data_IF_785907212890
#
_entry.id   IF_785907212890
#
_cell.length_a   1.000
_cell.length_b   1.000
_cell.length_c   1.000
_cell.angle_alpha   90.00
_cell.angle_beta   90.00
_cell.angle_gamma   90.00
#
_symmetry.space_group_name_H-M   'P 1'
#
loop_
_entity.id
_entity.type
_entity.pdbx_description
1 polymer ?
#
# COMPACT_ATOMS: atom_id res chain seq x y z
N UNK A 1 35.87 7.19 25.17
CA UNK A 1 34.69 7.76 25.67
C UNK A 1 33.71 7.48 24.40
N UNK A 2 33.03 6.40 25.16
CA UNK A 2 31.68 5.58 24.74
C UNK A 2 30.64 6.12 25.17
N UNK A 3 29.74 7.15 23.55
CA UNK A 3 28.40 7.28 23.83
C UNK A 3 27.50 6.46 23.79
N UNK A 4 26.73 6.39 25.45
CA UNK A 4 25.65 5.64 25.70
C UNK A 4 24.52 5.92 24.50
N UNK A 5 24.22 4.84 23.45
CA UNK A 5 22.99 4.72 22.85
C UNK A 5 21.80 4.49 23.82
N UNK A 6 21.11 5.88 23.95
CA UNK A 6 20.09 5.80 24.59
C UNK A 6 18.84 5.21 23.48
N UNK A 7 18.23 4.41 23.77
CA UNK A 7 17.36 3.91 23.03
C UNK A 7 15.81 4.75 23.72
N UNK A 8 15.56 5.29 22.42
CA UNK A 8 14.25 5.91 22.77
C UNK A 8 13.34 4.67 23.31
N UNK A 9 13.13 4.59 24.37
CA UNK A 9 11.33 3.76 24.80
C UNK A 9 10.30 4.35 23.90
N UNK A 10 10.06 4.74 22.76
CA UNK A 10 8.66 5.42 22.67
C UNK A 10 8.49 4.85 21.64
N UNK A 11 7.76 3.28 21.71
CA UNK A 11 7.11 2.75 20.57
C UNK A 11 5.92 2.25 21.12
N UNK A 12 5.04 3.04 21.77
CA UNK A 12 3.62 3.12 22.05
C UNK A 12 2.92 3.42 20.79
N UNK A 13 2.93 2.66 19.91
CA UNK A 13 1.71 2.07 19.02
C UNK A 13 0.85 2.67 19.46
N UNK A 14 0.40 4.36 19.36
CA UNK A 14 -0.99 5.14 19.79
C UNK A 14 -2.02 4.31 18.88
N UNK A 15 -2.89 4.39 19.77
CA UNK A 15 -4.15 3.88 19.08
C UNK A 15 -4.65 4.56 17.58
N UNK A 16 -5.00 3.94 16.54
CA UNK A 16 -4.90 5.20 15.22
C UNK A 16 -6.10 6.15 16.02
N UNK A 17 -5.92 7.21 15.50
CA UNK A 17 -7.45 8.31 15.79
C UNK A 17 -8.35 8.05 15.09
N UNK A 18 -9.35 7.25 15.98
CA UNK A 18 -10.75 7.06 14.61
C UNK A 18 -11.42 8.05 13.79
N UNK A 19 -10.73 9.74 14.04
CA UNK A 19 -11.53 10.65 13.46
C UNK A 19 -10.39 10.46 12.68
N UNK A 20 -10.29 10.30 11.49
CA UNK A 20 -9.66 10.76 9.71
C UNK A 20 -9.28 9.59 8.93
N UNK A 21 -9.86 8.80 9.08
CA UNK A 21 -9.10 7.59 8.34
C UNK A 21 -9.91 8.17 6.81
N UNK A 22 -9.16 8.01 6.14
CA UNK A 22 -8.97 8.53 4.70
C UNK A 22 -10.38 8.19 3.90
N UNK A 23 -10.43 6.40 4.09
CA UNK A 23 -11.70 5.82 3.77
C UNK A 23 -12.80 6.28 3.63
N UNK A 24 -13.20 7.28 4.49
CA UNK A 24 -14.37 7.54 4.97
C UNK A 24 -14.30 9.16 5.08
N UNK A 25 -13.69 9.98 4.55
CA UNK A 25 -13.46 11.31 4.39
C UNK A 25 -14.98 11.87 3.58
N UNK A 26 -15.30 10.98 2.98
CA UNK A 26 -16.58 11.69 1.96
C UNK A 26 -17.61 11.48 2.94
N UNK A 27 -18.26 13.08 2.61
CA UNK A 27 -19.19 13.47 3.03
C UNK A 27 -20.69 12.40 2.89
N UNK A 28 -20.77 11.71 2.26
CA UNK A 28 -21.81 10.18 1.97
C UNK A 28 -21.56 9.26 3.28
N UNK A 29 -20.86 9.00 3.62
CA UNK A 29 -20.59 8.31 4.48
C UNK A 29 -21.25 8.90 6.15
N UNK A 30 -21.76 10.44 6.33
CA UNK A 30 -22.65 10.49 7.11
C UNK A 30 -23.79 10.54 7.09
N UNK A 31 -24.27 9.74 5.67
CA UNK A 31 -25.47 9.26 5.47
C UNK A 31 -26.10 8.29 6.06
N UNK A 32 -27.66 7.82 6.66
CA UNK A 32 -28.34 6.80 7.15
C UNK A 32 -28.27 5.72 5.48
N UNK A 33 -28.20 4.56 5.63
CA UNK A 33 -27.57 3.65 6.71
C UNK A 33 -25.74 4.11 6.89
N UNK A 34 -24.97 4.24 6.12
CA UNK A 34 -23.52 4.57 5.79
C UNK A 34 -22.83 4.83 7.26
N UNK A 35 -23.73 5.58 7.43
CA UNK A 35 -22.78 6.41 8.65
C UNK A 35 -22.97 5.21 10.36
N UNK A 36 -23.85 4.48 10.42
CA UNK A 36 -23.86 3.49 11.03
C UNK A 36 -22.99 2.26 10.77
N UNK A 37 -22.33 1.68 9.43
CA UNK A 37 -21.70 0.59 9.25
C UNK A 37 -19.78 1.53 9.28
N UNK A 38 -19.97 2.61 8.74
CA UNK A 38 -18.75 3.65 9.25
C UNK A 38 -18.17 3.38 10.67
N UNK A 39 -19.53 4.12 12.04
CA UNK A 39 -19.09 3.92 12.90
C UNK A 39 -19.03 2.68 13.50
N UNK A 40 -19.87 1.45 13.28
CA UNK A 40 -19.67 0.14 13.59
C UNK A 40 -17.89 -0.42 13.20
N UNK A 41 -17.58 0.08 11.90
CA UNK A 41 -16.36 -0.24 12.03
C UNK A 41 -15.05 0.01 12.94
N UNK A 42 -15.43 1.81 13.13
CA UNK A 42 -14.58 2.47 14.04
C UNK A 42 -14.23 1.92 15.57
N UNK A 43 -15.68 1.51 15.86
CA UNK A 43 -15.55 0.96 16.73
C UNK A 43 -15.50 -0.74 17.43
N UNK A 44 -15.19 -1.64 16.18
CA UNK A 44 -14.53 -2.84 16.40
C UNK A 44 -13.14 -2.62 15.77
N UNK A 45 -12.55 -1.59 15.18
CA UNK A 45 -11.11 -1.25 15.39
C UNK A 45 -10.13 -0.84 16.82
N UNK A 46 -11.33 0.10 16.85
CA UNK A 46 -10.67 0.54 18.42
C UNK A 46 -10.93 -0.53 19.43
N UNK A 47 -12.35 -1.43 19.68
CA UNK A 47 -12.27 -2.24 20.65
C UNK A 47 -11.01 -3.46 20.37
N UNK A 48 -10.62 -3.91 18.97
CA UNK A 48 -9.06 -4.49 18.86
C UNK A 48 -8.32 -4.13 19.41
N UNK A 49 -7.93 -2.50 19.12
CA UNK A 49 -6.73 -1.75 19.68
C UNK A 49 -6.88 -1.83 20.86
N UNK A 50 -8.18 -1.84 21.73
CA UNK A 50 -7.67 -1.86 23.62
C UNK A 50 -7.59 -3.61 23.80
N UNK A 51 -8.08 -4.29 23.04
CA UNK A 51 -8.08 -5.86 23.13
C UNK A 51 -6.84 -6.48 23.08
N UNK A 52 -5.64 -6.08 22.48
CA UNK A 52 -4.63 -6.52 22.13
C UNK A 52 -3.82 -5.49 22.49
N UNK A 53 -4.08 -4.47 23.15
CA UNK A 53 -2.60 -3.62 23.94
C UNK A 53 -2.73 -4.01 25.35
N UNK A 54 -1.40 -3.76 25.87
CA UNK A 54 -1.74 -3.75 27.58
C UNK A 54 -1.59 -5.02 28.10
N UNK A 55 -2.28 -6.67 27.44
CA UNK A 55 -2.25 -7.79 28.16
C UNK A 55 -0.72 -8.43 28.57
N UNK A 56 -1.92 -8.24 30.63
CA UNK A 56 -0.82 -8.85 31.64
C UNK A 56 -0.46 -9.92 30.80
N UNK A 57 1.15 -10.60 30.77
CA UNK A 57 1.13 -11.48 30.68
C UNK A 57 2.32 -12.23 29.39
N UNK A 58 1.93 -10.53 28.31
CA UNK A 58 1.83 -11.28 26.91
C UNK A 58 3.27 -10.45 26.46
N UNK A 59 4.00 -10.60 25.88
CA UNK A 59 5.13 -9.86 25.42
C UNK A 59 4.75 -8.80 24.43
N UNK A 60 5.62 -7.62 24.37
CA UNK A 60 5.17 -6.29 23.70
C UNK A 60 5.25 -7.22 22.12
N UNK A 61 6.23 -8.18 21.35
CA UNK A 61 6.17 -8.42 20.19
C UNK A 61 5.16 -9.48 19.81
N UNK A 62 4.62 -10.44 20.85
CA UNK A 62 3.32 -11.12 20.45
C UNK A 62 2.44 -9.90 20.56
N UNK A 63 1.92 -9.26 21.94
CA UNK A 63 0.89 -8.00 21.58
C UNK A 63 1.04 -7.55 19.95
N UNK A 64 1.92 -6.72 19.52
CA UNK A 64 2.51 -6.10 18.09
C UNK A 64 1.73 -6.65 17.48
N UNK A 65 2.46 -8.06 17.43
CA UNK A 65 2.10 -9.16 16.21
C UNK A 65 0.37 -9.49 16.04
N UNK A 66 -0.19 -9.38 17.20
CA UNK A 66 -1.70 -9.77 17.00
C UNK A 66 -2.43 -8.48 16.65
N UNK A 67 -1.87 -7.36 17.48
CA UNK A 67 -2.63 -6.21 16.76
C UNK A 67 -2.34 -5.78 15.05
N UNK A 68 -1.51 -6.10 14.90
CA UNK A 68 -1.14 -5.94 13.32
C UNK A 68 -1.87 -7.49 12.66
N UNK A 69 -2.04 -8.61 13.12
CA UNK A 69 -2.95 -9.06 12.41
C UNK A 69 -4.40 -9.17 12.32
N UNK A 70 -5.16 -8.30 13.45
CA UNK A 70 -6.46 -8.09 13.79
C UNK A 70 -6.65 -7.07 12.65
N UNK A 71 -5.48 -6.32 12.80
CA UNK A 71 -5.87 -4.63 11.57
C UNK A 71 -6.14 -5.05 10.47
N UNK A 72 -5.00 -6.17 9.64
CA UNK A 72 -4.82 -6.61 8.14
C UNK A 72 -6.52 -7.38 8.46
N UNK A 73 -7.30 -7.90 9.27
CA UNK A 73 -8.38 -9.19 8.87
C UNK A 73 -9.73 -7.89 8.90
N UNK A 74 -9.76 -6.74 9.87
CA UNK A 74 -10.66 -5.58 10.16
C UNK A 74 -10.82 -4.54 8.55
N UNK A 75 -9.10 -4.68 8.27
CA UNK A 75 -8.98 -4.00 6.77
C UNK A 75 -9.72 -4.52 5.78
N UNK A 76 -9.28 -5.81 5.35
CA UNK A 76 -10.18 -6.58 4.65
C UNK A 76 -12.08 -6.34 4.85
N UNK A 77 -12.35 -6.52 5.94
CA UNK A 77 -13.95 -6.36 6.23
C UNK A 77 -14.60 -5.24 5.99
N UNK A 78 -13.46 -4.69 5.69
CA UNK A 78 -14.14 -2.70 5.52
C UNK A 78 -14.97 -2.09 4.96
N UNK A 79 -16.51 -1.67 5.41
CA UNK A 79 -17.32 -1.02 4.48
C UNK A 79 -17.06 -0.06 3.12
N UNK A 80 -16.33 0.14 3.27
CA UNK A 80 -15.83 0.67 2.19
C UNK A 80 -14.85 0.22 0.63
N UNK A 81 -14.81 -1.63 0.90
CA UNK A 81 -14.16 -2.12 -0.03
C UNK A 81 -14.95 -2.91 -0.62
N UNK A 82 -16.90 -2.68 -0.22
CA UNK A 82 -17.85 -3.75 -0.86
C UNK A 82 -18.83 -3.17 -1.46
N UNK A 83 -19.20 -3.11 -2.77
CA UNK A 83 -19.76 -2.75 -3.54
C UNK A 83 -21.60 -2.26 -3.00
N UNK A 84 -21.83 -2.64 -1.96
CA UNK A 84 -23.29 -2.43 -1.35
C UNK A 84 -23.38 -1.55 -0.04
N UNK A 85 -22.04 -1.40 0.53
CA UNK A 85 -21.71 -0.56 1.28
C UNK A 85 -20.65 0.67 1.93
N UNK A 86 -20.21 0.54 0.14
CA UNK A 86 -19.86 1.64 -0.44
C UNK A 86 -20.24 2.65 -0.92
N UNK A 87 -20.89 3.53 -0.34
CA UNK A 87 -21.48 4.89 -0.74
C UNK A 87 -21.22 5.43 -2.19
N UNK A 88 -19.88 5.83 -2.37
CA UNK A 88 -19.66 6.45 -3.31
C UNK A 88 -19.50 5.68 -4.42
N UNK A 89 -19.05 4.39 -4.52
CA UNK A 89 -19.49 3.16 -5.65
C UNK A 89 -20.79 3.27 -5.81
N UNK A 90 -21.80 2.85 -4.80
CA UNK A 90 -23.27 2.68 -5.23
C UNK A 90 -23.70 4.13 -5.54
N UNK A 91 -23.36 5.06 -6.04
CA UNK A 91 -23.93 6.58 -6.24
C UNK A 91 -23.51 6.51 -7.77
N UNK A 92 -21.93 6.16 -8.30
CA UNK A 92 -21.27 5.79 -9.33
C UNK A 92 -21.89 5.25 -10.13
N UNK A 93 -22.05 3.87 -9.60
CA UNK A 93 -23.21 2.42 -10.30
C UNK A 93 -24.58 3.32 -10.62
N UNK A 94 -24.94 3.37 -9.85
CA UNK A 94 -26.40 3.84 -10.30
C UNK A 94 -25.87 5.15 -11.49
N UNK A 95 -25.74 6.47 -11.25
CA UNK A 95 -24.92 7.47 -11.92
C UNK A 95 -25.10 6.76 -13.60
N UNK A 96 -24.00 5.84 -13.82
CA UNK A 96 -23.59 5.21 -14.41
C UNK A 96 -24.45 3.86 -15.04
N UNK A 97 -25.85 3.76 -14.49
CA UNK A 97 -26.79 2.36 -14.63
C UNK A 97 -26.03 1.12 -14.91
N UNK A 98 -25.38 0.86 -13.71
CA UNK A 98 -24.16 -0.69 -14.04
C UNK A 98 -23.02 -0.43 -14.80
N UNK A 99 -23.21 0.17 -15.50
CA UNK A 99 -22.20 0.15 -16.96
C UNK A 99 -20.44 0.22 -16.82
N UNK A 100 -19.99 0.68 -15.22
CA UNK A 100 -19.27 0.98 -14.55
C UNK A 100 -18.84 -0.71 -14.28
N UNK A 101 -19.45 -1.39 -13.51
CA UNK A 101 -19.63 -2.82 -13.44
C UNK A 101 -19.62 -3.72 -14.39
N UNK A 102 -19.88 -3.93 -15.27
CA UNK A 102 -19.95 -4.26 -16.54
C UNK A 102 -18.17 -3.70 -17.18
N UNK A 103 -17.60 -2.81 -17.29
CA UNK A 103 -16.01 -2.49 -17.66
C UNK A 103 -15.38 -3.33 -16.92
N UNK A 104 -15.39 -3.35 -15.74
CA UNK A 104 -14.74 -3.82 -14.26
C UNK A 104 -14.76 -5.31 -14.96
N UNK A 105 -16.05 -6.20 -14.98
CA UNK A 105 -16.24 -7.14 -14.91
C UNK A 105 -15.24 -7.87 -16.59
N UNK A 106 -15.75 -6.99 -17.92
CA UNK A 106 -14.81 -7.08 -18.99
C UNK A 106 -13.12 -6.96 -18.89
N UNK A 107 -12.83 -6.34 -17.90
CA UNK A 107 -11.52 -6.20 -17.62
C UNK A 107 -10.82 -7.38 -16.28
N UNK A 108 -11.52 -7.57 -16.02
CA UNK A 108 -11.23 -8.65 -15.03
C UNK A 108 -11.32 -9.88 -15.63
N UNK A 109 -11.80 -10.38 -16.65
CA UNK A 109 -11.99 -11.81 -17.35
C UNK A 109 -10.97 -11.12 -18.53
N UNK A 110 -11.01 -10.10 -18.99
CA UNK A 110 -9.60 -9.93 -20.13
C UNK A 110 -8.21 -10.16 -19.61
N UNK A 111 -8.17 -9.92 -18.28
CA UNK A 111 -6.91 -10.11 -17.44
C UNK A 111 -6.77 -11.61 -17.01
N UNK A 112 -8.06 -12.16 -16.72
CA UNK A 112 -8.12 -13.86 -15.97
C UNK A 112 -7.35 -14.52 -17.41
N UNK A 113 -8.16 -13.85 -19.00
CA UNK A 113 -7.80 -14.78 -19.66
C UNK A 113 -6.34 -14.36 -20.58
N UNK A 114 -5.64 -13.66 -20.40
CA UNK A 114 -4.37 -13.27 -20.63
C UNK A 114 -3.32 -14.03 -19.67
N UNK A 115 -3.67 -13.76 -18.34
CA UNK A 115 -2.93 -14.86 -17.40
C UNK A 115 -3.10 -16.34 -17.51
N UNK A 116 -4.16 -16.60 -18.01
CA UNK A 116 -4.13 -18.21 -18.38
C UNK A 116 -3.42 -18.55 -19.83
N UNK A 117 -3.10 -17.72 -20.58
CA UNK A 117 -2.27 -17.78 -21.66
C UNK A 117 -0.72 -16.98 -21.92
N UNK A 118 -0.63 -17.02 -20.56
CA UNK A 118 0.66 -16.33 -19.77
C UNK A 118 1.03 -14.87 -20.97
N UNK A 119 -0.14 -14.38 -21.19
CA UNK A 119 0.77 -12.92 -21.62
C UNK A 119 0.45 -11.66 -20.61
N UNK A 120 1.23 -11.30 -20.63
CA UNK A 120 1.42 -9.84 -20.22
C UNK A 120 -0.04 -9.25 -19.91
N UNK A 121 -0.01 -7.89 -18.87
CA UNK A 121 -1.40 -7.52 -18.83
C UNK A 121 -1.26 -6.51 -19.64
N UNK A 122 -2.66 -6.07 -20.29
CA UNK A 122 -3.59 -4.93 -21.01
C UNK A 122 -2.34 -3.58 -20.87
N UNK A 123 -1.73 -3.49 -22.51
CA UNK A 123 -0.52 -1.82 -22.11
C UNK A 123 0.68 -2.09 -21.74
N UNK A 124 0.92 -3.53 -21.23
CA UNK A 124 2.69 -4.34 -20.72
C UNK A 124 3.55 -3.90 -21.83
N UNK A 125 3.06 -4.51 -23.07
CA UNK A 125 3.56 -4.91 -24.11
C UNK A 125 4.32 -3.23 -24.83
N UNK A 126 3.84 -2.59 -24.51
CA UNK A 126 3.41 -0.70 -24.59
C UNK A 126 5.37 -0.15 -24.17
N UNK A 127 5.60 -1.60 -23.00
CA UNK A 127 6.88 -1.25 -22.14
C UNK A 127 7.74 -1.62 -22.39
N UNK A 128 9.12 -1.71 -22.94
CA UNK A 128 10.37 -2.80 -22.71
C UNK A 128 11.36 -1.92 -22.24
N UNK A 129 11.44 -3.15 -21.19
CA UNK A 129 13.08 -2.77 -20.40
C UNK A 129 14.29 -2.21 -21.51
N UNK A 130 14.56 -1.17 -21.41
CA UNK A 130 15.89 -1.07 -22.10
C UNK A 130 15.93 -0.20 -23.31
N UNK A 131 14.46 -0.22 -23.49
CA UNK A 131 13.54 1.00 -24.51
C UNK A 131 13.12 2.09 -23.91
N UNK A 132 12.24 1.82 -23.40
CA UNK A 132 11.04 2.27 -22.65
C UNK A 132 10.96 3.11 -21.44
N UNK A 133 11.32 2.26 -20.97
CA UNK A 133 11.67 2.14 -19.04
C UNK A 133 12.87 1.86 -18.88
N UNK A 134 13.77 1.91 -17.93
CA UNK A 134 14.96 1.43 -17.34
C UNK A 134 16.62 2.19 -18.50
N UNK A 135 16.00 3.26 -18.94
CA UNK A 135 16.78 4.36 -19.96
C UNK A 135 17.89 4.55 -19.81
N UNK A 136 17.85 5.11 -18.36
CA UNK A 136 18.90 6.24 -18.06
C UNK A 136 20.07 5.31 -17.50
N UNK A 137 21.58 6.15 -18.22
CA UNK A 137 22.46 4.80 -18.29
C UNK A 137 23.61 4.81 -17.58
N UNK A 138 23.85 3.69 -16.85
CA UNK A 138 24.55 3.57 -15.46
C UNK A 138 25.91 2.81 -15.51
N UNK A 139 26.46 2.46 -15.11
CA UNK A 139 27.70 1.65 -14.82
C UNK A 139 27.23 0.58 -13.43
N UNK A 140 27.25 -0.98 -13.42
CA UNK A 140 27.22 -1.65 -12.02
C UNK A 140 28.81 -1.56 -11.29
N UNK A 141 28.71 -0.90 -10.49
CA UNK A 141 29.97 -0.44 -9.84
C UNK A 141 30.24 -1.38 -8.48
N UNK A 142 29.49 -2.21 -8.33
CA UNK A 142 29.66 -3.22 -6.99
C UNK A 142 28.83 -4.18 -7.20
N UNK A 143 29.44 -5.40 -7.13
CA UNK A 143 28.52 -7.12 -7.36
C UNK A 143 28.46 -7.24 -6.09
N UNK A 144 28.19 -8.12 -5.58
CA UNK A 144 28.39 -9.74 -4.81
C UNK A 144 27.04 -10.57 -4.93
N UNK A 145 27.25 -11.51 -3.95
CA UNK A 145 26.23 -12.82 -4.17
C UNK A 145 24.62 -12.52 -4.04
N UNK A 146 23.90 -11.16 -3.75
CA UNK A 146 23.18 -10.76 -3.07
C UNK A 146 22.56 -9.50 -4.00
N UNK A 147 23.28 -8.83 -4.23
CA UNK A 147 23.13 -7.36 -4.86
C UNK A 147 24.45 -7.05 -5.70
N UNK A 148 23.62 -6.10 -6.93
CA UNK A 148 24.49 -4.99 -7.26
C UNK A 148 24.11 -3.71 -7.44
N UNK A 149 25.44 -3.14 -7.33
CA UNK A 149 25.20 -1.45 -7.14
C UNK A 149 25.01 -1.26 -8.31
N UNK A 150 24.30 0.02 -9.15
CA UNK A 150 24.17 0.46 -9.96
C UNK A 150 24.84 2.55 -9.91
N UNK A 151 25.83 2.51 -10.34
CA UNK A 151 25.78 4.37 -10.50
C UNK A 151 25.42 4.71 -12.14
N UNK A 152 23.92 5.26 -11.83
CA UNK A 152 23.56 6.23 -12.69
C UNK A 152 24.59 6.88 -13.25
N UNK A 153 24.15 7.96 -14.78
CA UNK A 153 25.38 8.86 -15.46
C UNK A 153 24.38 10.15 -14.51
N UNK A 154 24.96 11.39 -14.71
CA UNK A 154 24.55 12.54 -14.70
C UNK A 154 24.14 13.05 -15.83
N UNK A 155 22.56 13.48 -15.84
CA UNK A 155 21.96 14.37 -16.62
C UNK A 155 22.80 15.90 -17.25
N UNK A 156 23.09 16.37 -15.69
CA UNK A 156 23.91 17.62 -15.62
C UNK A 156 25.07 18.06 -15.55
N UNK A 157 25.62 18.81 -16.29
CA UNK A 157 27.48 18.90 -15.95
C UNK A 157 27.73 19.42 -14.73
N UNK A 158 27.01 19.73 -13.93
CA UNK A 158 26.97 19.50 -12.11
C UNK A 158 26.45 18.96 -11.15
N UNK A 159 26.95 17.89 -9.99
CA UNK A 159 26.19 17.22 -9.57
C UNK A 159 26.75 17.74 -8.03
N UNK A 160 25.26 17.44 -7.38
CA UNK A 160 26.01 17.34 -5.67
C UNK A 160 26.74 16.86 -5.48
N UNK A 161 27.63 17.34 -4.17
CA UNK A 161 28.80 16.40 -4.27
C UNK A 161 28.12 15.13 -3.32
N UNK A 162 27.35 14.93 -2.83
CA UNK A 162 26.43 14.00 -1.71
C UNK A 162 26.13 13.06 -2.88
N UNK A 163 26.13 11.60 -2.59
CA UNK A 163 25.07 10.53 -3.27
C UNK A 163 24.02 10.20 -2.91
N UNK A 164 23.05 9.99 -3.51
CA UNK A 164 21.82 9.49 -3.37
C UNK A 164 22.00 8.40 -3.14
N UNK A 165 22.04 7.43 -2.23
CA UNK A 165 21.28 5.82 -2.50
C UNK A 165 20.20 5.70 -2.27
N UNK A 166 19.47 5.00 -3.23
CA UNK A 166 18.28 4.67 -3.63
C UNK A 166 17.68 3.31 -3.41
N UNK A 167 17.31 2.37 -2.34
CA UNK A 167 17.35 1.05 -2.02
C UNK A 167 16.16 0.48 -2.01
N UNK A 168 15.75 -0.01 -3.26
CA UNK A 168 14.21 -0.40 -3.92
C UNK A 168 13.95 -1.42 -2.66
N UNK A 169 12.86 -1.65 -2.36
CA UNK A 169 12.23 -2.59 -1.54
C UNK A 169 12.22 -4.17 -2.41
N UNK A 170 12.93 -5.37 -1.79
CA UNK A 170 13.17 -6.45 -2.32
C UNK A 170 12.25 -6.80 -3.24
N UNK A 171 10.66 -7.01 -3.24
CA UNK A 171 10.23 -7.16 -4.04
C UNK A 171 9.87 -6.36 -5.51
N UNK A 172 10.66 -5.36 -5.48
CA UNK A 172 10.78 -4.01 -7.06
C UNK A 172 11.52 -4.79 -7.77
N UNK A 173 11.46 -4.63 -8.94
CA UNK A 173 12.30 -4.43 -9.43
C UNK A 173 13.30 -2.94 -9.81
N UNK A 174 14.41 -3.07 -10.22
CA UNK A 174 15.40 -1.72 -9.90
C UNK A 174 15.09 -0.97 -10.94
N UNK A 175 14.23 -1.20 -12.21
CA UNK A 175 13.78 0.20 -12.88
C UNK A 175 12.31 0.39 -12.46
N UNK A 176 11.82 0.53 -11.54
CA UNK A 176 10.53 0.96 -11.15
C UNK A 176 10.92 2.73 -10.80
N UNK A 177 12.17 3.00 -10.32
CA UNK A 177 12.12 4.65 -10.16
C UNK A 177 13.08 5.14 -11.68
N UNK A 178 13.33 4.15 -12.33
CA UNK A 178 13.84 5.08 -13.69
C UNK A 178 12.80 4.61 -15.14
N UNK A 179 11.64 5.28 -14.97
CA UNK A 179 10.86 5.80 -15.75
C UNK A 179 11.09 7.05 -16.69
#
# INVERSE_FOLDING_TARGET
ASVPLQAEENGSAAPLPAQGDPRFQDARWKQWPFNVWHQSFLMAQDWWGHATHGVWGVDRHHQASVAFGARQWLDVFSPSNWLVSNPVVLERTQQEQGANLMRGLTFFLEDVQRQLMGKPPVGADAFVVGRDVAVTPGKVVLRNRVMELIQYQPTTEKVHPEPILIVPAWIMKYYILDL
#
